data_IF_010635414888
#
_entry.id   IF_010635414888
#
_cell.length_a   1.000
_cell.length_b   1.000
_cell.length_c   1.000
_cell.angle_alpha   90.00
_cell.angle_beta   90.00
_cell.angle_gamma   90.00
#
_symmetry.space_group_name_H-M   'P 1'
#
loop_
_entity.id
_entity.type
_entity.pdbx_description
1 polymer ?
#
# COMPACT_ATOMS: atom_id res chain seq x y z
N UNK A 1 -5.10 -4.38 20.79
CA UNK A 1 -5.51 -4.48 19.58
C UNK A 1 -4.80 -3.52 18.97
N UNK A 2 -4.01 -3.98 17.51
CA UNK A 2 -3.61 -2.46 16.52
C UNK A 2 -4.77 -2.26 15.66
N UNK A 3 -5.03 -0.64 15.69
CA UNK A 3 -6.07 -0.19 14.81
C UNK A 3 -6.00 0.03 13.47
N UNK A 4 -4.07 0.40 13.22
CA UNK A 4 -3.56 0.41 12.15
C UNK A 4 -2.91 -0.37 11.81
N UNK A 5 -2.83 -0.74 10.33
CA UNK A 5 -1.99 -1.82 10.11
C UNK A 5 -1.48 -1.29 8.40
N UNK A 6 -0.05 -1.15 8.06
CA UNK A 6 0.43 -0.63 6.75
C UNK A 6 0.83 -1.54 6.13
N UNK A 7 0.08 -1.68 4.74
CA UNK A 7 0.92 -2.77 4.27
C UNK A 7 1.69 -2.38 2.45
N UNK A 8 2.69 -3.16 2.54
CA UNK A 8 2.74 -3.09 0.55
C UNK A 8 3.80 -4.11 0.36
N UNK A 9 4.12 -4.21 -1.40
CA UNK A 9 4.65 -5.02 -1.61
C UNK A 9 6.06 -4.78 -2.27
N UNK A 10 7.39 -5.17 -2.53
CA UNK A 10 8.28 -5.01 -3.33
C UNK A 10 8.53 -5.72 -4.21
N UNK A 11 8.83 -5.65 -5.67
CA UNK A 11 9.92 -7.27 -6.15
C UNK A 11 10.67 -7.20 -5.60
N UNK A 12 11.34 -8.25 -5.85
CA UNK A 12 12.64 -9.28 -5.24
C UNK A 12 13.41 -9.77 -6.03
N UNK A 13 14.70 -10.01 -6.03
CA UNK A 13 15.28 -11.14 -6.96
C UNK A 13 15.57 -12.20 -5.56
N UNK A 14 14.85 -13.74 -5.22
CA UNK A 14 15.31 -14.53 -4.60
C UNK A 14 15.82 -15.77 -5.23
N UNK A 15 16.84 -16.36 -4.47
CA UNK A 15 17.28 -17.53 -5.49
C UNK A 15 17.06 -17.92 -6.76
N UNK A 16 17.64 -16.70 -7.79
CA UNK A 16 17.47 -17.13 -9.01
C UNK A 16 15.87 -16.96 -10.14
N UNK A 17 15.19 -16.01 -9.01
CA UNK A 17 13.78 -16.18 -9.58
C UNK A 17 13.29 -14.59 -8.90
N UNK A 18 12.26 -13.99 -10.00
CA UNK A 18 11.67 -13.05 -9.38
C UNK A 18 10.30 -13.43 -7.80
N UNK A 19 10.27 -13.06 -7.28
CA UNK A 19 9.35 -12.86 -5.82
C UNK A 19 9.07 -11.25 -5.27
N UNK A 20 7.86 -11.68 -4.52
CA UNK A 20 7.55 -10.49 -3.86
C UNK A 20 8.01 -10.28 -2.48
N UNK A 21 8.68 -9.26 -1.60
CA UNK A 21 8.59 -9.22 -0.15
C UNK A 21 7.49 -8.37 0.25
N UNK A 22 6.46 -8.95 0.71
CA UNK A 22 5.07 -8.55 1.59
C UNK A 22 5.54 -7.91 2.86
N UNK A 23 4.93 -6.85 3.11
CA UNK A 23 5.44 -5.97 4.39
C UNK A 23 4.04 -6.11 4.96
N UNK A 24 3.83 -5.96 6.35
CA UNK A 24 3.17 -6.16 7.39
C UNK A 24 3.79 -4.50 8.52
N UNK A 25 3.02 -3.69 8.65
CA UNK A 25 3.48 -2.91 9.86
C UNK A 25 2.72 -2.12 10.86
N UNK A 26 3.23 -1.88 11.71
CA UNK A 26 2.82 -0.79 12.99
C UNK A 26 4.18 0.12 13.44
N UNK A 27 4.02 0.88 13.78
CA UNK A 27 4.98 1.62 14.87
C UNK A 27 6.13 0.49 15.66
N UNK A 28 5.76 -0.05 16.55
CA UNK A 28 6.51 -1.07 16.76
C UNK A 28 6.46 -2.76 16.06
N UNK A 29 6.63 -2.94 15.18
CA UNK A 29 6.90 -3.99 14.81
C UNK A 29 6.58 -3.87 13.11
N UNK A 30 7.22 -4.84 12.72
CA UNK A 30 6.91 -4.84 10.90
C UNK A 30 7.39 -6.64 10.80
N UNK A 31 6.07 -7.06 9.99
CA UNK A 31 6.49 -8.42 9.63
C UNK A 31 7.25 -8.55 8.12
N UNK A 32 7.99 -9.33 7.67
CA UNK A 32 8.19 -9.40 6.75
C UNK A 32 8.08 -11.03 5.60
N UNK A 33 6.92 -11.06 4.68
CA UNK A 33 6.64 -12.23 3.95
C UNK A 33 7.01 -12.77 2.56
N UNK A 34 7.87 -13.93 2.14
CA UNK A 34 8.46 -13.91 0.71
C UNK A 34 7.27 -14.50 0.33
N UNK A 35 6.77 -14.19 -0.71
CA UNK A 35 5.61 -15.01 -1.92
C UNK A 35 5.82 -14.54 -3.24
N UNK A 36 5.11 -15.27 -4.54
CA UNK A 36 4.22 -14.34 -4.95
C UNK A 36 3.26 -13.39 -5.03
N UNK A 37 2.52 -12.94 -5.79
CA UNK A 37 1.49 -11.91 -5.72
C UNK A 37 0.30 -12.18 -5.60
N UNK A 38 -0.34 -12.94 -5.67
CA UNK A 38 -1.94 -13.19 -5.40
C UNK A 38 -2.42 -12.95 -3.56
N UNK A 39 -3.83 -12.77 -4.03
CA UNK A 39 -4.43 -12.99 -2.71
C UNK A 39 -3.84 -14.25 -1.54
N UNK A 40 -3.50 -15.41 -2.39
CA UNK A 40 -3.03 -16.32 -1.22
C UNK A 40 -1.74 -16.27 -0.91
N UNK A 41 -1.14 -15.56 -1.66
CA UNK A 41 0.51 -15.25 -0.98
C UNK A 41 0.41 -14.41 0.04
N UNK A 42 -0.68 -12.98 -0.59
CA UNK A 42 -1.00 -12.46 1.14
C UNK A 42 -1.01 -12.88 2.53
N UNK A 43 -2.33 -13.49 2.17
CA UNK A 43 -2.71 -14.57 3.07
C UNK A 43 -1.56 -15.56 4.09
N UNK A 44 -0.57 -15.97 2.99
CA UNK A 44 0.41 -16.68 3.81
C UNK A 44 1.27 -15.25 4.60
N UNK A 45 1.09 -14.82 4.70
CA UNK A 45 1.91 -13.77 6.08
C UNK A 45 1.27 -13.90 6.81
N UNK A 46 -0.04 -14.56 6.69
CA UNK A 46 -0.52 -14.83 8.17
C UNK A 46 -1.15 -13.44 9.38
N UNK A 47 -1.14 -12.44 8.78
CA UNK A 47 -1.34 -11.32 10.07
C UNK A 47 -2.66 -10.20 9.40
N UNK A 48 -2.80 -10.60 7.72
CA UNK A 48 -3.76 -9.95 6.95
C UNK A 48 -5.25 -10.78 6.86
N UNK A 49 -5.23 -11.82 7.01
CA UNK A 49 -6.55 -12.59 7.54
C UNK A 49 -7.22 -12.18 8.72
N UNK A 50 -8.59 -11.92 8.72
CA UNK A 50 -8.96 -11.70 10.12
C UNK A 50 -8.62 -10.29 10.89
N UNK A 51 -7.76 -9.18 10.57
CA UNK A 51 -7.74 -8.41 10.73
C UNK A 51 -9.10 -7.27 10.59
N UNK A 52 -9.38 -6.35 11.43
CA UNK A 52 -10.98 -6.00 11.34
C UNK A 52 -10.14 -4.04 11.79
N UNK A 53 -9.35 -3.86 11.66
CA UNK A 53 -8.78 -2.17 11.42
C UNK A 53 -8.63 -1.73 10.14
N UNK A 54 -8.27 -0.35 10.40
CA UNK A 54 -7.54 0.23 9.17
C UNK A 54 -6.28 -0.36 8.53
N UNK A 55 -6.73 -0.77 7.55
CA UNK A 55 -5.49 -1.59 6.45
C UNK A 55 -4.92 0.04 5.25
N UNK A 56 -4.08 0.08 5.76
CA UNK A 56 -3.41 1.01 4.85
C UNK A 56 -2.53 0.72 3.64
N UNK A 57 -3.48 0.66 2.73
CA UNK A 57 -2.42 -0.32 1.63
C UNK A 57 -2.57 0.42 0.16
N UNK A 58 -2.02 0.49 -1.03
CA UNK A 58 -1.43 0.89 -2.32
C UNK A 58 -2.86 0.49 -3.26
N UNK A 59 -2.92 0.39 -4.32
CA UNK A 59 -3.75 0.41 -5.31
C UNK A 59 -4.01 -1.01 -5.62
N UNK A 60 -3.53 -1.76 -4.89
CA UNK A 60 -3.56 -3.22 -5.50
C UNK A 60 -4.76 -4.29 -5.14
N UNK A 61 -4.93 -4.81 -6.39
CA UNK A 61 -6.33 -5.62 -6.18
C UNK A 61 -6.54 -6.92 -5.43
N UNK A 62 -5.28 -7.18 -5.12
CA UNK A 62 -4.79 -8.23 -3.95
C UNK A 62 -5.57 -8.24 -2.73
N UNK A 63 -5.81 -7.11 -2.20
CA UNK A 63 -6.03 -6.96 -0.90
C UNK A 63 -7.97 -7.08 -0.88
N UNK A 64 -8.71 -6.42 -1.89
CA UNK A 64 -10.26 -6.13 -2.31
C UNK A 64 -10.46 -7.76 -1.03
N UNK A 65 -9.96 -8.86 -1.22
CA UNK A 65 -10.64 -9.97 -0.37
C UNK A 65 -10.93 -9.70 1.51
N UNK A 66 -9.73 -9.10 1.46
CA UNK A 66 -10.09 -8.32 3.32
C UNK A 66 -11.08 -7.72 3.53
N UNK A 67 -12.49 -8.07 3.34
CA UNK A 67 -13.15 -7.15 3.82
C UNK A 67 -13.90 -6.46 4.83
N UNK A 68 -13.21 -7.65 5.51
CA UNK A 68 -13.10 -7.48 7.62
C UNK A 68 -12.26 -6.02 7.90
N UNK A 69 -11.90 -5.45 7.08
CA UNK A 69 -10.78 -4.29 7.67
C UNK A 69 -11.46 -3.39 6.45
N UNK A 70 -11.56 -2.17 7.41
CA UNK A 70 -11.40 -0.71 6.70
C UNK A 70 -10.17 -0.46 5.78
N UNK A 71 -10.54 -0.03 4.61
CA UNK A 71 -9.42 0.16 3.89
C UNK A 71 -9.10 1.75 3.68
N UNK A 72 -8.05 2.00 3.78
CA UNK A 72 -7.34 3.16 3.37
C UNK A 72 -6.56 3.40 2.16
N UNK A 73 -5.96 4.28 1.79
CA UNK A 73 -5.53 4.62 0.38
C UNK A 73 -3.94 5.09 1.51
N UNK A 74 -3.08 4.62 0.77
CA UNK A 74 -1.74 4.70 1.23
C UNK A 74 -1.21 6.71 0.97
N UNK A 75 -1.09 7.50 1.55
CA UNK A 75 -0.97 8.85 1.36
C UNK A 75 0.66 8.88 0.24
N UNK A 76 1.45 8.32 0.53
CA UNK A 76 2.32 8.80 0.00
C UNK A 76 2.54 7.87 -1.53
N UNK A 77 2.04 6.62 -1.51
CA UNK A 77 1.45 6.32 -2.80
C UNK A 77 0.52 6.83 -3.94
N UNK A 78 -0.50 7.60 -3.35
CA UNK A 78 -1.64 8.78 -3.60
C UNK A 78 -0.31 9.94 -4.38
N UNK A 79 0.39 10.45 -3.43
CA UNK A 79 1.12 11.81 -3.80
C UNK A 79 1.96 11.41 -5.16
N UNK A 80 2.73 10.16 -4.54
CA UNK A 80 3.89 9.41 -6.14
C UNK A 80 2.67 9.39 -7.41
N UNK A 81 1.51 9.08 -7.10
CA UNK A 81 0.81 8.82 -8.24
C UNK A 81 0.07 9.98 -9.15
N UNK A 82 -0.11 10.91 -8.08
CA UNK A 82 -0.83 12.36 -8.52
C UNK A 82 0.38 12.68 -9.44
N UNK A 83 2.09 13.07 -8.86
CA UNK A 83 3.16 13.97 -9.02
C UNK A 83 2.90 12.99 -10.90
N UNK A 84 3.27 11.26 -10.56
CA UNK A 84 3.30 11.38 -12.08
C UNK A 84 1.79 11.55 -13.30
N UNK A 85 0.77 11.66 -12.88
CA UNK A 85 0.18 12.87 -13.49
C UNK A 85 0.14 13.96 -14.51
N UNK A 86 1.02 14.50 -12.86
CA UNK A 86 0.93 15.74 -13.61
C UNK A 86 2.34 16.04 -14.49
N UNK A 87 3.21 14.95 -14.44
CA UNK A 87 4.45 14.81 -14.82
C UNK A 87 3.94 14.74 -16.49
N UNK A 88 2.95 14.49 -16.77
CA UNK A 88 2.45 13.45 -18.03
C UNK A 88 2.05 15.10 -18.83
N UNK A 89 1.47 15.84 -18.01
CA UNK A 89 1.07 17.55 -18.78
C UNK A 89 0.64 18.14 -17.80
N UNK A 90 1.56 18.98 -17.33
CA UNK A 90 1.65 19.88 -16.31
C UNK A 90 0.84 21.13 -16.82
N UNK A 91 0.67 21.79 -17.93
CA UNK A 91 -0.41 22.51 -18.34
C UNK A 91 -1.76 22.50 -18.16
N UNK A 92 -2.15 20.57 -18.28
CA UNK A 92 -3.40 20.42 -18.72
C UNK A 92 -3.68 19.60 -17.00
N UNK A 93 -2.89 19.31 -16.16
CA UNK A 93 -2.69 18.35 -15.09
C UNK A 93 -2.71 19.29 -13.89
N UNK A 94 -2.32 20.53 -13.75
CA UNK A 94 -2.49 21.59 -12.42
C UNK A 94 -3.27 20.68 -11.10
N UNK A 95 -4.11 20.08 -11.69
CA UNK A 95 -4.98 19.66 -10.34
C UNK A 95 -4.52 18.56 -9.77
N UNK A 96 -3.41 18.18 -10.05
CA UNK A 96 -2.61 16.52 -9.63
C UNK A 96 -1.53 17.44 -8.60
N UNK A 97 -0.82 18.41 -8.86
CA UNK A 97 -0.17 19.17 -7.62
C UNK A 97 -0.84 19.59 -6.65
N UNK A 98 -2.01 20.31 -7.17
CA UNK A 98 -3.12 21.06 -5.82
C UNK A 98 -3.41 19.75 -5.01
N UNK A 99 -4.07 18.71 -5.55
CA UNK A 99 -4.22 17.82 -4.87
C UNK A 99 -3.08 17.06 -3.78
N UNK A 100 -1.94 16.84 -4.72
CA UNK A 100 -0.54 16.62 -3.59
C UNK A 100 -0.60 17.30 -2.53
N UNK A 101 -0.54 18.28 -3.03
CA UNK A 101 -0.21 19.48 -1.60
C UNK A 101 -1.58 19.96 -0.47
N UNK A 102 -2.70 19.20 -0.84
CA UNK A 102 -4.23 19.07 0.05
C UNK A 102 -3.97 18.12 0.84
N UNK A 103 -3.43 16.66 0.73
CA UNK A 103 -3.03 15.56 1.42
C UNK A 103 -1.64 15.96 2.26
N UNK A 104 -0.80 16.49 1.74
CA UNK A 104 0.85 16.84 2.76
C UNK A 104 -0.06 17.92 3.97
N UNK A 105 -1.07 18.61 3.01
CA UNK A 105 -1.42 19.71 4.84
C UNK A 105 -2.25 19.09 5.65
N UNK A 106 -3.01 17.58 5.31
CA UNK A 106 -4.02 17.19 5.83
C UNK A 106 -3.31 16.14 6.80
N UNK A 107 -1.62 15.72 6.60
CA UNK A 107 -1.03 15.55 7.24
C UNK A 107 -0.29 15.49 8.12
N UNK A 108 -0.23 16.97 8.29
CA UNK A 108 0.82 17.78 9.41
C UNK A 108 -0.13 18.37 10.39
#
# INVERSE_FOLDING_TARGET
>A
MQDVLHADETPARVGGGFKYVHVACTPGLTLFHVGGRSAADLDAGGVLPGFTGTLVRDGYAAYRHLTEAEHAWCGAHLIRDLRGVHEQDPAGQGWAEVMAGTLLMANS
#
